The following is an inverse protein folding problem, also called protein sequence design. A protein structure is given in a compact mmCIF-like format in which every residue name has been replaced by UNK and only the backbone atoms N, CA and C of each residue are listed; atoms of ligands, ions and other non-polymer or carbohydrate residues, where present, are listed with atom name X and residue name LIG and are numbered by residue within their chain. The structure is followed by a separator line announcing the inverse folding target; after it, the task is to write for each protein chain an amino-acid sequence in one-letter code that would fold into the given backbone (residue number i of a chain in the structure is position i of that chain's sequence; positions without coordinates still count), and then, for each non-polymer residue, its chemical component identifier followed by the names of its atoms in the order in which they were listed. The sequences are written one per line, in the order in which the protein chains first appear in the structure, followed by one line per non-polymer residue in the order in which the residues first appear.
data_IF_063830593792
#
_entry.id   IF_063830593792
#
_cell.length_a   1.000
_cell.length_b   1.000
_cell.length_c   1.000
_cell.angle_alpha   90.00
_cell.angle_beta   90.00
_cell.angle_gamma   90.00
#
_symmetry.space_group_name_H-M   'P 1'
#
loop_
_entity.id
_entity.type
_entity.pdbx_description
1 polymer ?
#
# COMPACT_ATOMS: atom_id res chain seq x y z
N UNK A 1 -12.03 30.91 9.28
CA UNK A 1 -12.62 29.98 8.19
C UNK A 1 -13.44 31.11 6.81
N UNK A 2 -12.54 30.63 5.69
CA UNK A 2 -13.02 31.75 4.97
C UNK A 2 -13.98 30.70 3.95
N UNK A 3 -14.85 30.37 4.32
CA UNK A 3 -16.17 29.82 2.85
C UNK A 3 -15.89 30.90 1.55
N UNK A 4 -15.44 29.88 0.94
CA UNK A 4 -15.29 30.28 -0.74
C UNK A 4 -17.31 30.33 -0.98
N UNK A 5 -17.66 31.26 -1.14
CA UNK A 5 -18.93 31.62 -1.87
C UNK A 5 -19.20 30.99 -3.11
N UNK A 6 -20.10 30.21 -3.41
CA UNK A 6 -20.57 29.65 -4.35
C UNK A 6 -20.46 30.21 -5.90
N UNK A 7 -20.90 31.24 -5.73
CA UNK A 7 -20.61 32.24 -7.13
C UNK A 7 -18.57 32.49 -7.52
N UNK A 8 -18.12 32.33 -6.68
CA UNK A 8 -16.81 32.50 -7.07
C UNK A 8 -16.11 31.58 -7.37
N UNK A 9 -16.77 30.34 -6.95
CA UNK A 9 -16.23 28.97 -7.94
C UNK A 9 -16.22 29.05 -9.57
N UNK A 10 -17.40 29.63 -9.98
CA UNK A 10 -17.67 29.68 -11.50
C UNK A 10 -16.92 30.54 -12.07
N UNK A 11 -16.06 31.67 -11.46
CA UNK A 11 -15.15 31.87 -12.44
C UNK A 11 -13.86 32.47 -12.43
N UNK A 12 -13.73 30.56 -11.69
CA UNK A 12 -11.96 30.43 -11.23
C UNK A 12 -11.64 29.21 -13.27
N UNK A 13 -10.54 30.34 -13.83
CA UNK A 13 -9.99 29.47 -15.08
C UNK A 13 -9.96 27.98 -15.11
N UNK A 14 -10.12 27.23 -15.57
CA UNK A 14 -10.03 25.55 -15.90
C UNK A 14 -8.23 25.38 -15.19
N UNK A 15 -7.27 26.10 -15.17
CA UNK A 15 -6.00 25.78 -14.37
C UNK A 15 -6.22 25.66 -13.08
N UNK A 16 -7.37 25.87 -12.08
CA UNK A 16 -7.37 26.40 -11.27
C UNK A 16 -8.01 25.05 -10.65
N UNK A 17 -8.53 23.86 -11.22
CA UNK A 17 -8.82 22.58 -11.57
C UNK A 17 -7.66 21.35 -11.94
N UNK A 18 -7.92 20.10 -10.99
CA UNK A 18 -6.95 19.16 -11.51
C UNK A 18 -7.58 18.83 -12.41
N UNK A 19 -8.91 18.04 -12.92
CA UNK A 19 -9.47 18.11 -13.82
C UNK A 19 -11.15 18.41 -14.53
N UNK A 20 -11.05 18.33 -15.48
CA UNK A 20 -12.07 19.02 -16.37
C UNK A 20 -13.04 17.91 -17.47
N UNK A 21 -13.62 17.67 -17.41
CA UNK A 21 -14.20 17.04 -18.05
C UNK A 21 -14.78 17.50 -19.93
N UNK A 22 -15.23 16.83 -20.83
CA UNK A 22 -14.97 17.22 -21.94
C UNK A 22 -16.30 17.92 -22.35
N UNK A 23 -17.51 17.67 -21.11
CA UNK A 23 -18.47 18.76 -21.05
C UNK A 23 -18.46 20.14 -19.79
N UNK A 24 -17.30 20.31 -20.19
CA UNK A 24 -16.51 21.36 -19.15
C UNK A 24 -17.03 21.81 -17.38
N UNK A 25 -17.15 20.56 -16.93
CA UNK A 25 -17.48 20.65 -15.38
C UNK A 25 -15.99 20.03 -15.03
N UNK A 26 -15.93 20.97 -14.04
CA UNK A 26 -14.12 20.95 -13.31
C UNK A 26 -14.64 20.55 -12.40
N UNK A 27 -14.04 19.88 -12.05
CA UNK A 27 -13.66 18.88 -10.32
C UNK A 27 -12.35 18.96 -10.22
N UNK A 28 -12.32 18.78 -8.67
CA UNK A 28 -10.94 18.45 -7.72
C UNK A 28 -9.98 19.97 -7.84
N UNK A 29 -10.58 21.34 -7.12
CA UNK A 29 -10.20 22.33 -7.71
C UNK A 29 -9.00 22.16 -6.40
N UNK A 30 -7.96 23.26 -6.82
CA UNK A 30 -6.35 23.05 -6.87
C UNK A 30 -5.54 24.44 -6.27
N UNK A 31 -6.79 25.30 -6.11
CA UNK A 31 -6.17 26.76 -6.27
C UNK A 31 -5.70 27.57 -4.73
N UNK A 32 -6.41 26.45 -3.31
CA UNK A 32 -5.46 26.64 -2.54
C UNK A 32 -5.14 25.38 -1.12
N UNK A 33 -4.72 25.49 -0.28
CA UNK A 33 -4.09 24.21 0.60
C UNK A 33 -5.63 23.37 0.63
N UNK A 34 -6.33 24.16 1.55
CA UNK A 34 -7.54 23.21 1.67
C UNK A 34 -8.74 22.71 0.71
N UNK A 35 -8.36 23.21 -0.72
CA UNK A 35 -9.26 22.67 -1.89
C UNK A 35 -7.86 21.65 -1.84
N UNK A 36 -6.93 21.48 -2.15
CA UNK A 36 -6.08 20.32 -2.44
C UNK A 36 -6.47 19.11 -1.47
N UNK A 37 -5.80 19.34 -0.16
CA UNK A 37 -6.41 18.28 0.60
C UNK A 37 -7.65 17.73 0.49
N UNK A 38 -8.66 18.60 0.54
CA UNK A 38 -10.50 17.89 0.07
C UNK A 38 -10.44 17.30 -1.37
N UNK A 39 -9.64 17.56 -2.41
CA UNK A 39 -9.53 16.84 -3.39
C UNK A 39 -8.49 15.54 -3.73
N UNK A 40 -7.77 16.04 -2.83
CA UNK A 40 -7.20 14.27 -2.36
C UNK A 40 -7.75 13.14 -1.60
N UNK A 41 -8.95 14.02 -1.17
CA UNK A 41 -8.88 12.75 -0.14
C UNK A 41 -10.58 12.45 -1.00
N UNK A 42 -10.75 13.08 -1.92
CA UNK A 42 -11.99 12.40 -3.14
C UNK A 42 -11.57 12.31 -4.72
N UNK A 43 -10.29 12.07 -4.46
CA UNK A 43 -9.66 11.90 -5.73
C UNK A 43 -10.68 10.62 -6.46
N UNK A 44 -10.79 9.19 -5.59
CA UNK A 44 -11.00 8.28 -6.30
C UNK A 44 -12.60 8.32 -5.64
N UNK A 45 -13.32 9.41 -5.67
CA UNK A 45 -14.69 9.34 -5.82
C UNK A 45 -15.35 10.32 -7.45
N UNK A 46 -13.67 10.19 -7.82
CA UNK A 46 -14.06 11.31 -9.05
C UNK A 46 -14.63 10.13 -10.62
N UNK A 47 -15.53 10.01 -11.15
CA UNK A 47 -15.75 9.53 -12.73
C UNK A 47 -14.37 10.51 -13.42
N UNK A 48 -14.34 9.40 -13.87
CA UNK A 48 -13.37 9.86 -14.94
C UNK A 48 -13.55 9.24 -16.30
N UNK A 49 -12.88 10.35 -17.22
CA UNK A 49 -13.51 9.77 -18.65
C UNK A 49 -12.97 8.32 -19.31
N UNK A 50 -11.66 8.85 -18.71
CA UNK A 50 -10.63 7.42 -19.05
C UNK A 50 -9.56 7.36 -18.35
N UNK A 51 -8.87 6.26 -18.32
CA UNK A 51 -7.16 6.20 -17.38
C UNK A 51 -6.36 7.20 -17.37
N UNK A 52 -5.80 7.76 -18.88
CA UNK A 52 -5.41 8.85 -19.28
C UNK A 52 -6.04 10.24 -18.84
N UNK A 53 -7.03 10.49 -18.40
CA UNK A 53 -7.97 11.53 -18.07
C UNK A 53 -7.61 11.55 -16.41
N UNK A 54 -7.77 10.55 -15.65
CA UNK A 54 -7.29 10.21 -14.49
C UNK A 54 -5.88 10.14 -14.15
N UNK A 55 -5.24 10.26 -14.87
CA UNK A 55 -3.65 10.36 -14.96
C UNK A 55 -3.10 11.77 -14.91
N UNK A 56 -3.60 12.12 -15.70
CA UNK A 56 -3.53 13.80 -16.09
C UNK A 56 -4.43 14.58 -14.45
N UNK A 57 -5.34 14.38 -14.40
CA UNK A 57 -5.66 14.83 -13.16
C UNK A 57 -4.76 14.32 -11.48
N UNK A 58 -3.93 13.51 -11.15
CA UNK A 58 -3.36 12.85 -10.55
C UNK A 58 -1.87 13.92 -10.45
N UNK A 59 -1.57 14.08 -11.51
CA UNK A 59 -0.04 14.43 -11.71
C UNK A 59 -0.29 16.28 -11.61
N UNK A 60 -1.47 16.70 -11.41
CA UNK A 60 -1.83 18.01 -11.94
C UNK A 60 -2.25 17.82 -10.04
N UNK A 61 -2.83 17.36 -9.44
CA UNK A 61 -2.97 17.28 -7.68
C UNK A 61 -1.83 17.30 -7.04
N UNK A 62 -1.14 16.20 -7.28
CA UNK A 62 0.25 16.37 -6.97
C UNK A 62 0.87 17.40 -7.14
N UNK A 63 1.14 17.75 -8.39
CA UNK A 63 1.90 19.28 -8.25
C UNK A 63 1.24 20.12 -7.63
N UNK A 64 -0.13 20.57 -7.20
CA UNK A 64 -0.57 21.36 -6.61
C UNK A 64 -0.43 20.91 -5.13
N UNK A 65 -0.33 19.85 -4.39
CA UNK A 65 0.16 19.55 -3.36
C UNK A 65 1.46 19.88 -3.01
N UNK A 66 2.42 19.33 -3.65
CA UNK A 66 3.87 20.01 -3.22
C UNK A 66 3.57 21.77 -3.34
N UNK A 67 3.05 22.09 -4.08
CA UNK A 67 3.27 23.96 -4.10
C UNK A 67 2.52 24.62 -2.67
N UNK A 68 2.21 23.31 -1.66
CA UNK A 68 1.30 23.52 -0.63
C UNK A 68 1.91 22.97 0.33
N UNK A 69 3.46 22.58 0.32
CA UNK A 69 3.73 21.30 1.09
C UNK A 69 2.68 20.53 1.45
N UNK A 70 2.07 19.88 0.93
CA UNK A 70 1.32 18.75 1.21
C UNK A 70 1.61 17.36 0.75
N UNK A 71 1.39 16.05 1.86
CA UNK A 71 2.58 15.09 1.97
C UNK A 71 1.05 14.09 1.40
N UNK A 72 0.97 13.45 0.44
CA UNK A 72 -0.53 12.74 0.47
C UNK A 72 0.05 11.00 1.07
N UNK A 73 0.32 10.54 1.53
CA UNK A 73 1.03 9.10 1.48
C UNK A 73 -0.24 8.00 1.11
N UNK A 74 -1.29 8.33 1.98
CA UNK A 74 -2.24 7.19 1.85
C UNK A 74 -3.38 7.88 -0.14
N UNK A 75 -2.63 8.72 -0.61
CA UNK A 75 -3.42 9.25 -1.93
C UNK A 75 -2.69 7.86 -2.43
N UNK A 76 -1.37 7.79 -2.93
CA UNK A 76 -0.45 7.18 -3.44
C UNK A 76 -0.50 5.41 -3.48
N UNK A 77 -0.29 4.97 -2.35
CA UNK A 77 -1.22 3.77 -2.08
C UNK A 77 -2.99 3.31 -2.63
N UNK A 78 -3.64 4.33 -2.17
CA UNK A 78 -4.68 4.22 -2.69
C UNK A 78 -4.93 3.93 -4.08
N UNK A 79 -4.44 4.54 -4.81
CA UNK A 79 -4.54 4.49 -6.70
C UNK A 79 -3.86 3.20 -7.12
N UNK A 80 -2.51 2.38 -6.63
CA UNK A 80 -2.26 1.19 -6.60
C UNK A 80 -3.38 -0.12 -7.19
N UNK A 81 -4.55 0.40 -6.02
CA UNK A 81 -5.34 -0.79 -5.78
C UNK A 81 -6.53 -0.35 -6.95
N UNK A 82 -7.01 0.95 -7.39
CA UNK A 82 -8.07 1.39 -8.03
C UNK A 82 -7.88 1.17 -9.82
N UNK A 83 -6.86 0.76 -10.08
CA UNK A 83 -6.02 -0.08 -11.36
C UNK A 83 -6.35 -1.31 -11.54
N UNK A 84 -7.28 -1.73 -10.47
CA UNK A 84 -7.64 -3.55 -10.96
C UNK A 84 -9.03 -3.51 -10.76
N UNK A 85 -9.94 -2.50 -10.05
CA UNK A 85 -11.09 -3.16 -9.90
C UNK A 85 -12.68 -2.14 -10.37
N UNK A 86 -13.17 -2.81 -10.99
CA UNK A 86 -14.30 -2.77 -11.57
C UNK A 86 -15.14 -3.06 -10.62
N UNK A 87 -16.02 -1.83 -9.97
CA UNK A 87 -17.42 -2.32 -9.02
C UNK A 87 -17.41 -1.76 -7.81
N UNK A 88 -18.72 -0.80 -7.58
CA UNK A 88 -19.63 -0.14 -6.99
C UNK A 88 -19.65 -0.49 -5.95
N UNK A 89 -19.86 0.91 -4.97
CA UNK A 89 -19.87 0.80 -3.80
C UNK A 89 -18.52 0.31 -2.32
N UNK A 90 -17.81 1.64 -1.44
CA UNK A 90 -18.07 2.21 -0.66
C UNK A 90 -17.09 1.35 0.74
N UNK A 91 -16.23 1.99 1.26
CA UNK A 91 -15.57 1.96 2.72
C UNK A 91 -14.16 1.03 2.17
N UNK A 92 -13.24 1.50 1.55
CA UNK A 92 -11.82 1.26 1.98
C UNK A 92 -10.71 1.96 1.99
N UNK A 93 -10.46 1.69 3.46
CA UNK A 93 -9.31 2.64 3.82
C UNK A 93 -7.86 1.75 5.15
N UNK A 94 -8.29 0.23 5.19
CA UNK A 94 -7.83 -0.50 6.23
C UNK A 94 -6.43 -0.57 6.51
N UNK A 95 -5.69 0.03 5.47
CA UNK A 95 -3.99 -0.26 5.13
C UNK A 95 -3.01 0.64 5.55
N UNK A 96 -1.95 0.56 6.26
CA UNK A 96 -1.33 1.18 6.85
C UNK A 96 0.42 0.96 6.29
N UNK A 97 0.84 2.09 6.24
CA UNK A 97 2.11 1.88 5.55
C UNK A 97 3.16 2.55 6.61
N UNK A 98 4.31 1.67 7.15
CA UNK A 98 5.36 2.45 8.45
C UNK A 98 6.74 1.91 7.59
N UNK A 99 7.82 2.67 8.06
CA UNK A 99 9.21 2.83 7.10
C UNK A 99 9.76 2.97 8.59
N UNK A 100 10.63 1.90 8.93
CA UNK A 100 11.96 1.75 9.65
C UNK A 100 13.35 1.65 9.22
N UNK A 101 14.45 2.14 9.84
CA UNK A 101 15.56 2.07 9.81
C UNK A 101 16.28 0.78 9.74
N UNK A 102 15.95 0.29 10.60
CA UNK A 102 16.67 -1.55 10.95
C UNK A 102 15.14 -2.59 10.70
N UNK A 103 15.48 -3.70 9.69
CA UNK A 103 14.80 -4.84 9.20
C UNK A 103 14.15 -5.16 10.80
N UNK A 104 14.82 -5.23 11.81
CA UNK A 104 14.70 -6.39 13.41
C UNK A 104 13.26 -5.32 13.37
N UNK A 105 13.56 -4.02 14.12
CA UNK A 105 12.52 -3.30 14.03
C UNK A 105 11.07 -3.29 13.40
N UNK A 106 11.07 -3.67 12.26
CA UNK A 106 9.92 -3.62 11.63
C UNK A 106 9.44 -5.20 11.92
N UNK A 107 10.37 -5.61 12.06
CA UNK A 107 9.36 -7.59 12.06
C UNK A 107 9.21 -7.96 13.74
N UNK A 108 10.02 -6.97 14.80
CA UNK A 108 9.50 -7.31 15.69
C UNK A 108 8.09 -6.05 16.01
N UNK A 109 7.82 -4.82 15.36
CA UNK A 109 6.80 -4.28 15.81
C UNK A 109 5.46 -5.12 15.04
N UNK A 110 5.91 -5.58 13.91
CA UNK A 110 4.74 -6.55 13.06
C UNK A 110 4.34 -7.75 13.93
N UNK A 111 5.50 -8.35 14.84
CA UNK A 111 5.06 -9.37 16.08
C UNK A 111 4.67 -9.07 16.70
N UNK A 112 4.56 -7.56 17.42
CA UNK A 112 3.93 -7.39 18.75
C UNK A 112 2.58 -6.75 18.38
N UNK A 113 1.85 -6.13 17.02
CA UNK A 113 0.95 -6.17 16.43
C UNK A 113 -0.02 -7.20 16.44
N UNK A 114 0.35 -8.53 15.85
CA UNK A 114 -0.26 -9.41 15.58
C UNK A 114 -0.44 -10.19 17.19
N UNK A 115 0.37 -10.25 18.39
CA UNK A 115 -0.18 -10.32 19.64
C UNK A 115 -0.95 -9.74 20.11
N UNK A 116 -0.86 -8.52 20.17
CA UNK A 116 -2.20 -7.58 20.43
C UNK A 116 -3.30 -7.73 20.16
N UNK A 117 -3.01 -7.79 18.80
CA UNK A 117 -4.38 -8.00 17.84
C UNK A 117 -5.26 -9.38 18.39
N UNK A 118 -4.39 -10.79 18.58
CA UNK A 118 -4.74 -12.16 19.10
C UNK A 118 -5.47 -11.86 20.45
N UNK A 119 -4.94 -11.08 21.19
CA UNK A 119 -5.47 -10.87 22.85
C UNK A 119 -6.50 -10.05 22.75
N UNK A 120 -6.82 -9.36 22.19
CA UNK A 120 -8.03 -8.40 21.90
C UNK A 120 -9.20 -9.49 21.53
N UNK A 121 -8.79 -9.72 20.04
CA UNK A 121 -9.90 -11.10 19.86
C UNK A 121 -10.42 -12.25 20.76
N UNK A 122 -9.56 -12.83 21.67
CA UNK A 122 -9.75 -13.30 22.92
C UNK A 122 -10.95 -13.32 23.78
N UNK A 123 -10.62 -11.44 24.02
CA UNK A 123 -11.34 -10.66 25.12
C UNK A 123 -12.85 -10.04 24.32
N UNK A 124 -13.15 -9.76 23.32
CA UNK A 124 -14.32 -9.10 22.98
C UNK A 124 -14.94 -9.80 21.94
N UNK A 125 -14.71 -10.86 21.22
CA UNK A 125 -15.73 -11.94 20.82
C UNK A 125 -15.50 -11.63 18.69
N UNK A 126 -14.89 -10.25 18.64
CA UNK A 126 -14.61 -10.11 17.32
C UNK A 126 -13.33 -9.69 17.02
N UNK A 127 -13.32 -10.57 15.72
CA UNK A 127 -12.46 -11.34 15.37
C UNK A 127 -11.44 -10.22 14.28
N UNK A 128 -10.65 -9.53 14.55
CA UNK A 128 -10.03 -8.76 13.39
C UNK A 128 -8.39 -9.26 13.12
N UNK A 129 -8.51 -9.53 11.99
CA UNK A 129 -7.71 -10.40 11.44
C UNK A 129 -6.60 -9.57 10.64
N UNK A 130 -5.59 -8.96 11.18
CA UNK A 130 -4.45 -8.34 9.75
C UNK A 130 -3.64 -8.67 9.27
N UNK A 131 -3.27 -8.30 7.96
CA UNK A 131 -2.11 -9.36 7.28
C UNK A 131 -0.97 -8.08 7.08
N UNK A 132 0.15 -8.28 7.63
CA UNK A 132 1.22 -7.59 7.32
C UNK A 132 2.24 -8.26 6.35
N UNK A 133 2.88 -7.40 5.66
CA UNK A 133 4.08 -7.80 4.77
C UNK A 133 4.70 -6.79 4.99
N UNK A 134 6.21 -7.52 4.89
CA UNK A 134 7.52 -6.34 4.85
C UNK A 134 8.60 -6.74 4.15
N UNK A 135 8.67 -5.73 3.51
CA UNK A 135 10.30 -5.51 2.65
C UNK A 135 11.06 -4.61 2.52
N UNK A 136 12.18 -4.90 2.65
CA UNK A 136 13.76 -4.27 2.83
C UNK A 136 14.40 -4.27 1.51
N UNK A 137 14.54 -2.54 0.97
CA UNK A 137 15.17 -2.04 -0.30
C UNK A 137 15.45 -0.47 -0.14
N UNK A 138 15.87 -0.03 -0.76
CA UNK A 138 16.25 1.12 -1.17
C UNK A 138 15.37 2.18 -1.94
N UNK A 139 14.17 2.79 -1.45
CA UNK A 139 13.36 3.81 -1.99
C UNK A 139 13.99 5.08 -1.90
N UNK A 140 13.21 5.74 -3.20
CA UNK A 140 13.61 7.09 -2.79
C UNK A 140 12.88 7.95 -2.01
N UNK A 141 13.43 8.48 -1.10
CA UNK A 141 12.15 9.98 -0.24
C UNK A 141 12.20 11.14 -1.22
N UNK A 142 10.63 11.60 -1.00
CA UNK A 142 10.59 12.31 -2.00
C UNK A 142 9.70 13.57 -0.99
N UNK A 143 9.59 14.56 -1.56
CA UNK A 143 9.20 15.29 -0.88
C UNK A 143 7.31 14.82 -0.59
N UNK A 144 6.73 14.09 -1.53
CA UNK A 144 5.61 12.86 -1.39
C UNK A 144 5.43 11.50 -0.84
N UNK A 145 6.45 11.48 0.06
CA UNK A 145 6.84 10.28 0.24
C UNK A 145 7.42 9.12 0.01
N UNK A 146 7.60 7.92 0.13
CA UNK A 146 8.74 6.81 -0.78
C UNK A 146 7.90 6.23 -2.42
N UNK A 147 8.80 6.24 -2.65
CA UNK A 147 8.33 5.91 -4.26
C UNK A 147 9.38 4.95 -4.89
N UNK A 148 9.25 4.12 -5.82
CA UNK A 148 10.37 3.10 -6.54
C UNK A 148 10.04 1.66 -6.00
N UNK A 149 10.51 0.93 -6.86
CA UNK A 149 10.35 -0.51 -6.58
C UNK A 149 9.63 -0.91 -5.42
N UNK A 150 10.66 -0.65 -4.50
CA UNK A 150 10.75 -1.61 -2.98
C UNK A 150 9.17 -1.24 -2.72
N UNK A 151 8.43 0.25 -2.78
CA UNK A 151 6.86 0.15 -2.40
C UNK A 151 5.96 -0.74 -3.11
N UNK A 152 6.35 -0.87 -4.23
CA UNK A 152 5.27 -1.94 -5.03
C UNK A 152 5.82 -3.10 -4.36
N UNK A 153 6.72 -3.58 -4.32
CA UNK A 153 7.10 -4.93 -3.34
C UNK A 153 6.45 -4.99 -1.93
N UNK A 154 6.74 -4.17 -1.10
CA UNK A 154 5.94 -4.33 -0.07
C UNK A 154 4.34 -4.57 0.17
N UNK A 155 3.71 -4.02 -0.95
CA UNK A 155 2.40 -3.55 -0.83
C UNK A 155 2.28 -5.17 -1.61
N UNK A 156 2.76 -6.11 -2.24
CA UNK A 156 2.50 -7.27 -2.73
C UNK A 156 3.07 -8.25 -2.02
N UNK A 157 3.94 -8.44 -1.24
CA UNK A 157 4.62 -9.03 0.02
C UNK A 157 3.30 -8.63 1.14
N UNK A 158 2.52 -7.99 1.19
CA UNK A 158 1.50 -7.67 2.09
C UNK A 158 0.35 -8.40 1.15
N UNK A 159 0.05 -8.03 0.47
CA UNK A 159 -1.07 -8.92 -0.69
C UNK A 159 -1.46 -10.65 -0.42
N UNK A 160 -0.49 -10.81 -0.94
CA UNK A 160 0.08 -12.39 -0.62
C UNK A 160 -0.25 -13.11 0.38
N UNK A 161 0.22 -12.57 1.77
CA UNK A 161 -0.54 -12.94 3.13
C UNK A 161 -1.98 -13.19 3.82
N UNK A 162 -1.99 -13.66 4.39
CA UNK A 162 -3.29 -14.32 5.03
C UNK A 162 -3.87 -13.36 6.60
N UNK A 163 -4.78 -13.35 6.81
CA UNK A 163 -5.27 -12.91 8.16
C UNK A 163 -4.87 -13.30 9.33
N UNK A 164 -3.76 -11.94 10.04
CA UNK A 164 -3.01 -13.31 11.20
C UNK A 164 -1.48 -13.62 10.74
N UNK A 165 -1.27 -13.79 9.66
CA UNK A 165 -0.16 -13.73 8.99
C UNK A 165 0.85 -12.48 8.51
N UNK A 166 2.50 -12.99 8.79
CA UNK A 166 3.45 -11.83 8.75
C UNK A 166 4.15 -12.59 7.64
N UNK A 167 4.19 -12.12 6.47
CA UNK A 167 5.25 -12.30 5.36
C UNK A 167 6.41 -11.51 5.09
N UNK A 168 7.32 -11.77 4.84
CA UNK A 168 8.93 -11.19 4.39
C UNK A 168 9.38 -11.00 3.38
N UNK A 169 9.99 -10.57 2.89
CA UNK A 169 10.79 -10.53 1.14
C UNK A 169 12.12 -11.30 1.73
N UNK A 170 12.85 -12.04 0.49
CA UNK A 170 14.50 -12.17 0.74
C UNK A 170 15.54 -11.28 1.31
N UNK A 171 15.06 -10.06 1.07
CA UNK A 171 16.17 -9.23 1.22
C UNK A 171 15.72 -8.78 2.90
N UNK A 172 14.54 -9.07 3.30
CA UNK A 172 14.04 -8.68 4.77
C UNK A 172 15.00 -9.68 5.57
N UNK A 173 14.74 -11.16 4.90
CA UNK A 173 15.94 -11.90 5.55
C UNK A 173 17.21 -11.32 5.85
N UNK A 174 17.57 -11.03 4.89
CA UNK A 174 19.18 -11.02 4.57
C UNK A 174 19.44 -9.73 5.42
N UNK A 175 18.83 -8.33 5.38
CA UNK A 175 19.15 -7.55 6.23
C UNK A 175 18.60 -7.36 7.72
N UNK A 176 18.32 -8.77 8.17
CA UNK A 176 17.41 -9.11 9.50
C UNK A 176 19.19 -9.84 9.78
N UNK A 177 19.92 -10.97 9.19
CA UNK A 177 21.24 -11.37 9.25
C UNK A 177 20.92 -12.19 10.28
N UNK A 178 22.38 -11.95 10.69
CA UNK A 178 22.98 -12.19 12.59
C UNK A 178 22.72 -11.44 13.24
N UNK A 179 21.31 -10.39 13.47
CA UNK A 179 20.86 -9.30 14.36
C UNK A 179 19.59 -10.32 14.49
N UNK A 180 19.04 -11.63 14.07
CA UNK A 180 17.80 -12.13 14.53
C UNK A 180 17.73 -12.09 16.13
N UNK A 181 16.17 -11.49 16.15
CA UNK A 181 16.31 -11.89 18.17
C UNK A 181 16.11 -12.89 18.51
N UNK A 182 15.69 -13.65 19.83
CA UNK A 182 15.86 -14.92 19.94
C UNK A 182 14.05 -14.82 20.36
N UNK A 183 13.74 -16.15 20.06
CA UNK A 183 12.21 -16.65 19.85
C UNK A 183 11.99 -15.90 18.47
N UNK A 184 12.55 -15.87 17.92
CA UNK A 184 12.21 -15.37 16.09
C UNK A 184 12.35 -15.90 14.92
N UNK A 185 12.22 -16.72 14.58
CA UNK A 185 12.41 -17.34 13.31
C UNK A 185 11.58 -17.15 11.98
N UNK A 186 12.17 -17.42 10.71
CA UNK A 186 11.72 -17.39 9.64
C UNK A 186 11.32 -18.57 8.79
N UNK A 187 10.49 -19.26 8.28
CA UNK A 187 10.07 -20.17 7.47
C UNK A 187 9.61 -19.59 6.12
N UNK A 188 10.68 -20.40 5.08
CA UNK A 188 10.72 -20.63 3.91
C UNK A 188 9.03 -20.59 3.36
N UNK A 189 8.63 -19.88 2.39
CA UNK A 189 7.24 -20.17 2.03
C UNK A 189 7.71 -20.52 0.57
N UNK A 190 9.43 -20.31 -0.38
CA UNK A 190 9.34 -20.81 -1.26
C UNK A 190 9.59 -19.36 -2.23
N UNK A 191 9.52 -19.23 -3.72
CA UNK A 191 10.11 -18.36 -4.34
C UNK A 191 8.96 -18.35 -5.45
N UNK A 192 7.99 -17.11 -5.30
CA UNK A 192 6.64 -16.84 -5.64
C UNK A 192 6.93 -15.59 -7.18
N UNK A 193 6.46 -15.78 -8.08
CA UNK A 193 6.33 -14.51 -9.04
C UNK A 193 4.75 -13.68 -8.66
N UNK A 194 5.28 -12.55 -8.65
CA UNK A 194 4.36 -11.39 -7.79
C UNK A 194 3.98 -10.41 -9.12
N UNK A 195 2.68 -10.32 -9.14
CA UNK A 195 2.31 -9.32 -10.28
C UNK A 195 2.76 -8.32 -10.56
N UNK A 196 3.97 -7.45 -11.44
CA UNK A 196 4.24 -6.20 -11.28
C UNK A 196 5.58 -6.42 -10.82
N UNK A 197 6.01 -7.54 -10.53
CA UNK A 197 7.26 -7.50 -9.93
C UNK A 197 8.42 -8.05 -11.26
N UNK A 198 9.31 -7.43 -11.58
CA UNK A 198 10.64 -7.89 -12.81
C UNK A 198 10.63 -9.80 -12.29
N UNK A 199 11.23 -10.09 -10.80
CA UNK A 199 11.87 -11.39 -10.84
C UNK A 199 10.48 -12.08 -9.69
N UNK A 200 10.97 -13.64 -9.48
CA UNK A 200 10.15 -13.69 -8.45
C UNK A 200 10.87 -13.91 -7.25
N UNK A 201 9.99 -14.03 -6.26
CA UNK A 201 10.30 -12.78 -4.87
C UNK A 201 10.60 -14.51 -3.85
N UNK A 202 10.98 -14.22 -3.05
CA UNK A 202 11.25 -15.60 -2.06
C UNK A 202 10.68 -14.46 -1.18
N UNK A 203 9.86 -15.38 -0.66
CA UNK A 203 8.94 -15.37 0.52
C UNK A 203 9.12 -16.29 1.84
N UNK A 204 8.87 -15.32 2.91
CA UNK A 204 9.08 -16.02 4.47
C UNK A 204 8.30 -15.61 5.33
N UNK A 205 7.53 -16.72 5.95
CA UNK A 205 6.77 -16.19 7.14
C UNK A 205 7.55 -16.74 8.33
N UNK A 206 7.11 -15.09 9.46
CA UNK A 206 7.87 -14.76 10.56
C UNK A 206 6.87 -15.90 11.66
N UNK A 207 7.78 -16.63 12.42
CA UNK A 207 7.07 -17.30 13.48
C UNK A 207 7.86 -17.44 14.58
N UNK A 208 7.12 -16.70 15.71
CA UNK A 208 7.12 -16.80 17.00
C UNK A 208 6.53 -17.03 18.07
N UNK A 209 6.41 -17.25 19.41
CA UNK A 209 5.73 -17.27 20.39
C UNK A 209 4.77 -16.03 20.10
N UNK A 210 3.19 -17.01 20.59
CA UNK A 210 2.11 -15.66 20.04
C UNK A 210 1.25 -15.07 19.65
N UNK A 211 2.26 -16.14 18.12
CA UNK A 211 2.02 -15.91 16.53
C UNK A 211 1.16 -16.85 16.23
N UNK A 212 0.17 -16.81 15.09
CA UNK A 212 -0.36 -18.03 14.42
C UNK A 212 0.23 -18.87 13.67
N UNK A 213 1.03 -19.79 13.45
CA UNK A 213 2.13 -20.72 12.60
C UNK A 213 1.60 -21.40 11.43
N UNK A 214 0.41 -21.45 11.34
CA UNK A 214 -0.31 -22.48 10.07
C UNK A 214 -1.31 -21.28 9.61
N UNK A 215 -1.00 -21.35 8.21
CA UNK A 215 -1.80 -20.72 7.16
C UNK A 215 -1.39 -21.45 5.68
N UNK A 216 -3.21 -20.94 5.35
CA UNK A 216 -2.96 -22.01 3.28
C UNK A 216 -2.11 -21.06 2.81
N UNK A 217 -1.45 -21.99 1.47
CA UNK A 217 -0.54 -21.00 0.78
C UNK A 217 -0.69 -19.73 0.28
N UNK A 218 0.33 -19.26 0.10
CA UNK A 218 0.55 -17.54 -0.13
C UNK A 218 -0.62 -16.95 -1.12
N UNK A 219 -1.45 -15.80 -1.64
CA UNK A 219 -2.63 -15.81 -2.23
C UNK A 219 -1.74 -14.72 -3.50
N UNK A 220 -0.92 -15.94 -4.20
CA UNK A 220 -0.17 -15.62 -5.32
C UNK A 220 -0.76 -15.12 -7.06
N UNK A 221 -2.30 -15.74 -6.87
CA UNK A 221 -3.09 -15.07 -8.10
C UNK A 221 -2.35 -15.97 -9.39
N UNK A 222 -2.53 -17.08 -9.49
CA UNK A 222 -2.09 -17.56 -11.02
C UNK A 222 -2.04 -18.80 -10.29
N UNK A 223 -2.28 -20.18 -11.12
CA UNK A 223 -2.25 -21.64 -11.76
C UNK A 223 -0.53 -21.92 -10.72
N UNK A 224 -0.34 -22.35 -9.99
CA UNK A 224 0.91 -23.20 -9.30
C UNK A 224 1.19 -24.71 -10.32
N UNK A 225 1.99 -23.88 -11.85
CA UNK A 225 2.64 -25.12 -12.38
C UNK A 225 4.05 -24.88 -11.63
N UNK A 226 3.92 -26.16 -10.92
CA UNK A 226 5.47 -26.59 -10.08
C UNK A 226 6.43 -27.10 -11.58
N UNK A 227 7.43 -26.07 -11.20
CA UNK A 227 8.48 -26.65 -11.77
C UNK A 227 9.51 -27.56 -11.33
N UNK A 228 9.30 -28.75 -11.59
CA UNK A 228 10.27 -29.80 -11.48
C UNK A 228 11.28 -29.60 -11.75
N UNK A 229 12.22 -29.46 -10.50
CA UNK A 229 13.78 -29.74 -11.47
C UNK A 229 14.38 -30.95 -11.56
N UNK A 230 14.49 -31.46 -12.47
CA UNK A 230 15.59 -32.33 -12.83
C UNK A 230 16.36 -31.98 -13.71
N UNK A 231 18.14 -32.01 -12.65
CA UNK A 231 18.79 -32.60 -13.15
C UNK A 231 19.84 -33.00 -12.26
N UNK A 232 19.49 -34.30 -12.20
CA UNK A 232 20.80 -35.03 -11.52
C UNK A 232 21.01 -36.09 -12.56
N UNK A 233 22.16 -36.37 -13.53
CA UNK A 233 22.78 -37.31 -13.74
C UNK A 233 24.32 -36.57 -13.79
#
# INVERSE_FOLDING_TARGET
MSRLDARKRASLPKRAFAYVDSRGRRRLPINDEAHVRNALARFNQVDFENDAARERARKRLLNAAKKYGIVPIGFITGQLHSARAQATHDVRADEFFAVFKHAVDAVEAAAAIQRALGERTRRDELEVRVRIGIHSGRPTLTDFGYIGLPVHTVARVCAVAHGGQIVISGETTEAVGASMPAGLRFRSLGRHRLSGLPDAEALFQVEADGLLATFPPPRTGGRSRRIHDSSRA
#
